data_IF_149665859622
#
_entry.id   IF_149665859622
#
_cell.length_a   1.000
_cell.length_b   1.000
_cell.length_c   1.000
_cell.angle_alpha   90.00
_cell.angle_beta   90.00
_cell.angle_gamma   90.00
#
_symmetry.space_group_name_H-M   'P 1'
#
loop_
_entity.id
_entity.type
_entity.pdbx_description
1 polymer ?
#
# COMPACT_ATOMS: atom_id res chain seq x y z
N UNK A 1 -2.87 19.04 -31.86
CA UNK A 1 -1.69 18.62 -30.81
C UNK A 1 -2.46 17.38 -30.00
N UNK A 2 -3.03 16.81 -30.82
CA UNK A 2 -3.38 15.23 -30.15
C UNK A 2 -2.18 14.17 -29.74
N UNK A 3 -2.23 14.13 -28.42
CA UNK A 3 -1.32 12.66 -28.19
C UNK A 3 -2.17 11.65 -27.90
N UNK A 4 -2.05 10.75 -29.31
CA UNK A 4 -2.58 9.27 -29.37
C UNK A 4 -2.33 8.11 -29.45
N UNK A 5 -1.27 7.99 -27.96
CA UNK A 5 -0.64 6.78 -27.32
C UNK A 5 -0.58 6.78 -25.96
N UNK A 6 -1.11 6.66 -25.28
CA UNK A 6 -1.44 6.20 -23.91
C UNK A 6 -0.32 4.92 -23.08
N UNK A 7 0.29 3.98 -24.14
CA UNK A 7 1.19 3.18 -23.73
C UNK A 7 2.26 3.39 -22.42
N UNK A 8 2.85 4.81 -23.22
CA UNK A 8 3.83 5.85 -22.53
C UNK A 8 3.47 6.95 -21.66
N UNK A 9 2.56 6.88 -21.42
CA UNK A 9 1.67 7.55 -20.23
C UNK A 9 2.43 7.04 -18.49
N UNK A 10 2.70 7.98 -17.94
CA UNK A 10 3.52 7.36 -16.89
C UNK A 10 2.32 7.95 -15.77
N UNK A 11 1.95 6.64 -14.69
CA UNK A 11 0.99 7.23 -13.18
C UNK A 11 2.13 8.62 -13.25
N UNK A 12 1.50 9.42 -12.74
CA UNK A 12 1.87 11.13 -11.99
C UNK A 12 3.37 10.68 -10.78
N UNK A 13 3.17 9.43 -10.28
CA UNK A 13 4.36 8.93 -9.76
C UNK A 13 3.89 7.53 -9.33
N UNK A 14 5.17 6.89 -9.84
CA UNK A 14 5.23 4.61 -10.11
C UNK A 14 5.37 4.85 -8.28
N UNK A 15 3.50 4.03 -8.65
CA UNK A 15 2.94 3.63 -6.95
C UNK A 15 3.40 1.91 -6.93
N UNK A 16 4.79 1.22 -7.07
CA UNK A 16 4.56 -0.52 -7.04
C UNK A 16 3.72 -1.21 -6.25
N UNK A 17 2.20 -1.84 -6.21
CA UNK A 17 1.95 -2.69 -5.64
C UNK A 17 2.82 -3.20 -4.73
N UNK A 18 2.92 -3.44 -3.26
CA UNK A 18 3.02 -3.84 -2.51
C UNK A 18 2.38 -5.65 -2.72
N UNK A 19 2.99 -6.98 -2.74
CA UNK A 19 2.29 -7.98 -2.62
C UNK A 19 2.66 -8.71 -1.41
N UNK A 20 2.00 -9.32 -0.76
CA UNK A 20 2.29 -10.34 0.43
C UNK A 20 3.18 -11.41 -0.01
N UNK A 21 3.56 -11.91 0.97
CA UNK A 21 4.23 -13.28 1.14
C UNK A 21 3.43 -14.23 0.15
N UNK A 22 4.53 -15.35 -0.23
CA UNK A 22 3.74 -16.30 -0.94
C UNK A 22 3.22 -17.46 -0.23
N UNK A 23 1.80 -17.57 -0.56
CA UNK A 23 1.40 -18.58 0.66
C UNK A 23 1.25 -20.12 -0.11
N UNK A 24 1.11 -21.48 0.01
CA UNK A 24 0.68 -22.45 -0.20
C UNK A 24 -0.73 -22.35 -0.01
N UNK A 25 -1.53 -21.46 -0.94
CA UNK A 25 -3.45 -21.90 -0.86
C UNK A 25 -4.18 -21.32 -1.89
N UNK A 26 -5.19 -21.48 -2.35
CA UNK A 26 -6.13 -21.10 -3.67
C UNK A 26 -7.58 -20.46 -3.22
N UNK A 27 -8.12 -19.87 -3.87
CA UNK A 27 -9.46 -19.70 -3.30
C UNK A 27 -10.16 -20.44 -3.99
N UNK A 28 -11.07 -21.07 -3.71
CA UNK A 28 -11.95 -21.74 -4.82
C UNK A 28 -12.66 -21.08 -5.41
N UNK A 29 -12.99 -20.88 -6.78
CA UNK A 29 -14.01 -20.50 -7.65
C UNK A 29 -14.15 -18.73 -7.88
N UNK A 30 -13.18 -18.24 -7.45
CA UNK A 30 -12.51 -17.22 -7.39
C UNK A 30 -11.74 -16.60 -8.46
N UNK A 31 -11.95 -16.74 -9.37
CA UNK A 31 -10.96 -16.44 -10.84
C UNK A 31 -11.83 -15.85 -11.96
N UNK A 32 -11.43 -14.68 -11.56
CA UNK A 32 -12.08 -13.39 -12.89
C UNK A 32 -11.76 -13.44 -13.92
N UNK A 33 -10.38 -13.80 -13.95
CA UNK A 33 -9.11 -13.93 -15.48
C UNK A 33 -8.28 -15.25 -15.07
N UNK A 34 -8.23 -16.21 -16.35
CA UNK A 34 -7.08 -16.81 -16.13
C UNK A 34 -5.97 -16.76 -17.37
N UNK A 35 -5.00 -16.92 -17.29
CA UNK A 35 -3.64 -17.22 -18.36
C UNK A 35 -2.77 -17.86 -18.14
N UNK A 36 -2.54 -18.89 -18.95
CA UNK A 36 -1.89 -20.15 -19.24
C UNK A 36 -0.09 -19.15 -19.83
N UNK A 37 1.06 -19.89 -19.23
CA UNK A 37 1.94 -19.98 -20.00
C UNK A 37 2.79 -18.65 -19.22
N UNK A 38 2.74 -17.82 -17.93
CA UNK A 38 3.05 -17.01 -17.45
C UNK A 38 4.39 -17.45 -16.38
N UNK A 39 5.26 -16.27 -16.30
CA UNK A 39 5.84 -16.36 -14.97
C UNK A 39 4.98 -15.92 -13.52
N UNK A 40 5.78 -16.02 -12.72
CA UNK A 40 4.48 -15.43 -11.20
C UNK A 40 4.62 -14.09 -11.51
N UNK A 41 5.83 -13.18 -11.59
CA UNK A 41 6.03 -12.02 -12.09
C UNK A 41 5.11 -11.12 -12.92
N UNK A 42 5.19 -12.16 -13.90
CA UNK A 42 4.05 -11.58 -15.16
C UNK A 42 2.75 -11.87 -15.07
N UNK A 43 1.83 -13.12 -13.88
CA UNK A 43 0.94 -12.66 -13.60
C UNK A 43 0.29 -11.42 -12.76
N UNK A 44 1.72 -10.83 -11.63
CA UNK A 44 1.12 -9.95 -10.81
C UNK A 44 1.17 -8.30 -11.90
N UNK A 45 2.34 -8.26 -12.82
CA UNK A 45 1.82 -6.85 -13.88
C UNK A 45 0.46 -7.08 -14.13
N UNK A 46 0.07 -8.38 -14.86
CA UNK A 46 -1.27 -9.03 -14.79
C UNK A 46 -2.44 -8.28 -14.68
N UNK A 47 -2.13 -8.67 -12.86
CA UNK A 47 -3.15 -8.19 -11.66
C UNK A 47 -3.33 -6.66 -11.85
N UNK A 48 -1.73 -5.76 -11.44
CA UNK A 48 -2.28 -4.85 -11.42
C UNK A 48 -2.00 -3.58 -12.32
N UNK A 49 -2.37 -4.05 -13.95
CA UNK A 49 -2.83 -3.82 -14.95
C UNK A 49 -4.39 -3.99 -15.73
N UNK A 50 -4.90 -4.55 -14.67
CA UNK A 50 -6.80 -4.89 -14.89
C UNK A 50 -7.37 -3.66 -14.69
N UNK A 51 -7.63 -3.35 -15.48
CA UNK A 51 -8.86 -2.49 -15.74
C UNK A 51 -10.46 -2.95 -15.54
N UNK A 52 -11.30 -3.94 -15.95
CA UNK A 52 -12.34 -4.82 -15.94
C UNK A 52 -12.28 -4.96 -15.03
N UNK A 53 -12.11 -4.94 -13.69
CA UNK A 53 -12.18 -5.29 -12.54
C UNK A 53 -10.93 -5.46 -11.64
N UNK A 54 -11.50 -4.81 -10.41
CA UNK A 54 -10.35 -4.48 -9.09
C UNK A 54 -9.27 -5.85 -8.49
N UNK A 55 -8.93 -5.74 -9.52
CA UNK A 55 -7.80 -7.17 -8.84
C UNK A 55 -7.06 -7.44 -7.66
N UNK A 56 -7.26 -7.89 -7.04
CA UNK A 56 -6.62 -7.97 -5.50
C UNK A 56 -5.90 -9.00 -5.30
N UNK A 57 -6.00 -10.09 -5.97
CA UNK A 57 -4.91 -11.45 -5.38
C UNK A 57 -4.87 -12.37 -6.70
N UNK A 58 -3.59 -13.16 -6.53
CA UNK A 58 -3.18 -14.05 -7.72
C UNK A 58 -3.30 -15.74 -7.23
N UNK A 59 -3.39 -16.65 -8.18
CA UNK A 59 -3.58 -17.90 -7.50
C UNK A 59 -2.50 -18.44 -8.55
N UNK A 60 -1.06 -18.68 -8.90
CA UNK A 60 -0.11 -19.63 -9.71
C UNK A 60 0.27 -20.74 -9.40
N UNK A 61 -0.04 -21.48 -10.31
CA UNK A 61 0.82 -23.29 -10.48
C UNK A 61 2.01 -23.07 -11.15
N UNK A 62 3.14 -22.99 -10.53
CA UNK A 62 4.14 -22.95 -11.31
C UNK A 62 4.29 -24.73 -12.25
N UNK A 63 3.71 -25.64 -12.72
CA UNK A 63 3.60 -27.11 -12.95
C UNK A 63 3.39 -26.52 -14.35
N UNK A 64 2.18 -25.80 -15.04
CA UNK A 64 1.66 -25.43 -15.82
C UNK A 64 2.02 -24.54 -16.22
N UNK A 65 2.42 -23.13 -15.43
CA UNK A 65 2.87 -21.81 -15.45
C UNK A 65 0.82 -20.98 -15.69
N UNK A 66 0.08 -21.44 -15.16
CA UNK A 66 -1.26 -21.14 -14.97
C UNK A 66 -1.72 -19.56 -13.42
N UNK A 67 -1.99 -18.35 -14.45
CA UNK A 67 -1.93 -17.26 -13.51
C UNK A 67 -3.74 -17.43 -13.51
N UNK A 68 -4.15 -17.69 -12.29
CA UNK A 68 -5.51 -16.72 -12.06
C UNK A 68 -5.52 -15.40 -11.46
N UNK A 69 -6.41 -14.91 -11.53
CA UNK A 69 -6.70 -13.00 -10.80
C UNK A 69 -7.72 -13.43 -10.66
N UNK A 70 -7.94 -12.55 -9.60
CA UNK A 70 -9.04 -12.59 -8.75
C UNK A 70 -9.52 -11.33 -7.85
N UNK A 71 -11.09 -10.60 -7.53
CA UNK A 71 -11.08 -9.47 -6.94
C UNK A 71 -10.81 -10.00 -5.21
N UNK A 72 -10.83 -11.52 -4.85
CA UNK A 72 -10.96 -12.61 -3.55
C UNK A 72 -9.79 -11.92 -2.66
N UNK A 73 -9.85 -11.40 -1.81
CA UNK A 73 -8.70 -11.78 -0.79
C UNK A 73 -8.75 -12.49 0.26
N UNK A 74 -8.09 -12.92 0.96
CA UNK A 74 -7.33 -13.74 2.24
C UNK A 74 -8.40 -13.87 2.94
N UNK A 75 -8.94 -12.64 3.38
CA UNK A 75 -10.20 -12.57 3.93
C UNK A 75 -11.58 -13.24 3.72
N UNK A 76 -11.62 -13.89 2.38
CA UNK A 76 -12.54 -14.61 1.77
C UNK A 76 -12.93 -15.44 2.68
N UNK A 77 -14.15 -16.33 2.75
CA UNK A 77 -14.59 -17.34 3.44
C UNK A 77 -13.99 -18.81 2.60
N UNK A 78 -13.69 -18.78 1.27
CA UNK A 78 -13.23 -19.88 0.18
C UNK A 78 -11.63 -19.96 -0.18
N UNK A 79 -10.68 -19.26 0.94
CA UNK A 79 -9.25 -19.52 1.58
C UNK A 79 -9.04 -20.89 1.34
N UNK A 80 -8.99 -21.61 0.81
CA UNK A 80 -7.94 -23.09 0.91
C UNK A 80 -6.66 -23.18 1.40
N UNK A 81 -5.91 -23.43 2.87
CA UNK A 81 -4.54 -23.58 3.07
C UNK A 81 -4.18 -24.79 3.59
N UNK A 82 -3.69 -25.53 3.54
CA UNK A 82 -2.85 -25.65 2.06
C UNK A 82 -4.08 -25.83 0.97
N UNK A 83 -3.77 -25.30 -0.09
CA UNK A 83 -4.74 -25.72 -1.42
C UNK A 83 -5.28 -27.09 -1.46
N UNK A 84 -6.36 -27.58 -1.76
CA UNK A 84 -7.36 -29.11 -1.71
C UNK A 84 -6.33 -29.50 -3.57
N UNK A 85 -5.61 -28.68 -4.19
CA UNK A 85 -4.89 -29.28 -5.28
C UNK A 85 -3.14 -28.68 -4.39
N UNK A 86 -2.23 -29.65 -4.54
CA UNK A 86 -0.98 -29.65 -4.23
C UNK A 86 -0.37 -28.89 -5.03
N UNK A 87 0.59 -27.57 -4.56
CA UNK A 87 1.36 -27.26 -5.45
C UNK A 87 0.60 -25.86 -5.62
N UNK A 88 0.03 -24.94 -4.90
CA UNK A 88 -0.71 -23.58 -5.70
C UNK A 88 -0.51 -22.49 -4.74
N UNK A 89 -0.14 -21.55 -5.71
CA UNK A 89 0.88 -20.68 -4.75
C UNK A 89 0.08 -19.24 -4.90
N UNK A 90 -0.77 -18.53 -3.83
CA UNK A 90 -1.29 -17.76 -3.23
C UNK A 90 -0.38 -16.44 -2.91
N UNK A 91 -0.88 -15.39 -3.94
CA UNK A 91 -0.13 -13.92 -3.18
C UNK A 91 -1.55 -13.09 -3.20
N UNK A 92 -1.55 -11.83 -2.27
CA UNK A 92 -2.69 -10.47 -2.64
C UNK A 92 -1.77 -9.34 -2.75
N UNK A 93 -2.31 -8.56 -2.95
CA UNK A 93 -2.06 -6.94 -3.27
C UNK A 93 -2.30 -6.83 -1.61
N UNK A 94 -1.14 -6.32 -0.70
CA UNK A 94 -1.21 -5.43 0.55
C UNK A 94 -1.91 -4.07 0.36
N UNK A 95 -3.00 -3.62 0.95
CA UNK A 95 -3.22 -2.10 0.62
C UNK A 95 -2.25 -1.28 0.24
N UNK A 96 -2.71 -0.82 -1.03
CA UNK A 96 -1.83 0.30 -1.67
C UNK A 96 -1.36 1.54 -1.19
N UNK A 97 0.23 1.35 -0.56
CA UNK A 97 0.96 2.53 -0.47
C UNK A 97 0.10 4.09 -1.04
N UNK A 98 -0.80 4.06 -2.24
CA UNK A 98 -0.99 5.29 -2.73
C UNK A 98 -2.47 5.06 -2.34
N UNK A 99 -3.62 4.38 -2.16
CA UNK A 99 -4.74 4.55 -2.01
C UNK A 99 -5.39 5.31 -1.19
N UNK A 100 -4.58 5.37 0.12
CA UNK A 100 -4.61 6.39 1.11
C UNK A 100 -4.08 7.21 0.77
N UNK A 101 -4.22 8.64 0.40
CA UNK A 101 -3.09 9.69 0.66
C UNK A 101 -2.14 9.92 2.02
N UNK A 102 -1.35 9.58 1.65
CA UNK A 102 -0.33 8.92 3.04
C UNK A 102 0.00 9.96 3.95
N UNK A 103 -0.97 9.72 5.13
CA UNK A 103 -0.33 10.07 6.48
C UNK A 103 0.67 9.05 7.01
N UNK A 104 1.05 7.73 6.63
CA UNK A 104 1.28 6.65 6.67
C UNK A 104 2.68 6.84 6.32
N UNK A 105 3.16 7.24 5.66
CA UNK A 105 4.38 7.77 5.84
C UNK A 105 5.52 7.73 6.91
N UNK A 106 6.33 6.13 7.41
CA UNK A 106 7.22 6.46 9.12
C UNK A 106 9.05 6.62 7.90
N UNK A 107 9.43 7.53 8.67
CA UNK A 107 11.10 7.56 8.73
C UNK A 107 11.33 6.03 8.89
N UNK A 108 13.14 6.03 8.09
CA UNK A 108 13.85 5.05 8.62
C UNK A 108 13.63 4.54 9.98
N UNK A 109 13.70 3.12 10.22
CA UNK A 109 13.53 2.79 11.87
C UNK A 109 15.59 2.59 11.81
N UNK A 110 15.52 3.05 12.91
CA UNK A 110 16.86 3.28 13.65
C UNK A 110 16.58 2.69 15.03
N UNK A 111 18.61 2.84 15.16
CA UNK A 111 18.31 1.70 16.76
C UNK A 111 18.65 2.99 17.72
N UNK A 112 17.51 3.82 17.70
CA UNK A 112 17.31 4.95 18.62
C UNK A 112 16.08 5.32 19.73
N UNK A 113 16.25 6.66 20.61
CA UNK A 113 14.97 6.10 21.55
C UNK A 113 14.89 7.72 22.10
N UNK A 114 13.68 8.05 22.35
CA UNK A 114 13.62 9.66 23.01
C UNK A 114 13.69 9.48 24.61
N UNK A 115 14.44 9.89 24.93
CA UNK A 115 14.26 9.80 26.92
C UNK A 115 13.05 10.55 26.92
N UNK A 116 12.76 10.33 28.49
CA UNK A 116 11.16 10.59 28.72
C UNK A 116 10.11 10.86 28.00
N UNK A 117 10.54 10.60 27.15
CA UNK A 117 9.47 10.78 25.78
C UNK A 117 7.96 9.94 25.63
N UNK A 118 7.29 8.86 26.34
CA UNK A 118 6.19 8.57 26.40
C UNK A 118 4.93 8.38 26.35
N UNK A 119 4.89 9.28 25.60
CA UNK A 119 3.39 10.27 25.95
C UNK A 119 1.75 9.02 26.48
N UNK A 120 1.91 7.76 25.83
CA UNK A 120 1.23 6.60 25.74
C UNK A 120 2.19 5.18 25.73
N UNK A 121 1.59 4.26 26.34
CA UNK A 121 2.31 2.64 25.92
C UNK A 121 1.58 1.58 25.47
N UNK A 122 1.83 0.45 25.04
CA UNK A 122 1.16 -0.73 24.68
C UNK A 122 2.05 -1.77 24.64
N UNK A 123 1.46 -2.82 25.48
CA UNK A 123 2.49 -4.21 24.99
C UNK A 123 1.54 -5.34 24.78
N UNK A 124 2.11 -5.88 24.53
CA UNK A 124 1.80 -7.23 23.33
C UNK A 124 1.73 -7.25 21.37
N UNK A 125 1.66 -5.86 21.00
CA UNK A 125 1.27 -5.56 19.56
C UNK A 125 2.54 -5.52 19.14
N UNK A 126 2.76 -5.65 17.66
CA UNK A 126 3.37 -5.48 16.48
C UNK A 126 3.91 -4.06 16.13
N UNK A 127 4.74 -4.01 15.64
CA UNK A 127 5.02 -2.40 15.27
C UNK A 127 4.52 -1.53 14.53
N UNK A 128 3.62 -2.79 13.19
CA UNK A 128 2.56 -1.80 12.62
C UNK A 128 1.41 -1.31 13.28
N UNK A 129 0.58 -2.07 14.31
CA UNK A 129 0.20 -1.81 15.88
C UNK A 129 0.33 -0.81 16.30
N UNK A 130 1.39 -0.69 16.19
CA UNK A 130 2.09 0.43 17.48
C UNK A 130 2.03 1.85 16.25
N UNK A 131 2.55 1.58 15.16
CA UNK A 131 2.17 2.75 14.54
C UNK A 131 0.64 3.13 14.20
N UNK A 132 -0.31 2.46 14.22
CA UNK A 132 -1.71 2.55 13.75
C UNK A 132 -2.15 2.93 14.52
N UNK A 133 -1.90 2.72 16.12
CA UNK A 133 -2.26 3.60 17.17
C UNK A 133 -1.51 4.95 17.18
N UNK A 134 -0.42 5.68 17.14
CA UNK A 134 -0.17 6.86 16.74
C UNK A 134 -0.68 7.64 15.62
N UNK A 135 -1.17 6.94 14.72
CA UNK A 135 -2.40 7.74 13.69
C UNK A 135 -3.55 8.01 14.50
N UNK A 136 -4.09 6.78 14.95
CA UNK A 136 -5.51 7.02 15.70
C UNK A 136 -5.28 7.57 17.07
N UNK A 137 -4.17 8.27 17.52
CA UNK A 137 -3.96 9.47 18.88
C UNK A 137 -4.85 10.52 18.32
N UNK A 138 -5.54 10.67 19.63
CA UNK A 138 -6.74 11.94 19.51
C UNK A 138 -6.27 12.78 20.81
N UNK A 139 -5.98 12.20 21.99
CA UNK A 139 -5.48 12.98 22.98
C UNK A 139 -3.84 13.31 22.86
N UNK A 140 -3.16 13.55 21.98
CA UNK A 140 -2.21 14.41 21.41
C UNK A 140 -1.76 13.92 20.03
N UNK A 141 -0.71 14.79 19.67
CA UNK A 141 -0.46 14.66 18.27
C UNK A 141 0.57 14.31 18.51
N UNK A 142 0.63 12.47 18.13
CA UNK A 142 1.39 11.37 18.04
C UNK A 142 2.33 11.77 16.91
N UNK A 143 3.78 12.06 16.85
CA UNK A 143 4.70 12.20 16.08
C UNK A 143 5.82 11.12 16.07
N UNK A 144 5.98 10.14 16.38
CA UNK A 144 6.73 8.89 16.63
C UNK A 144 6.87 7.91 17.57
N UNK A 145 7.15 6.93 17.53
CA UNK A 145 6.93 5.84 17.93
C UNK A 145 8.83 5.38 18.77
N UNK A 146 8.50 4.19 19.62
CA UNK A 146 9.47 3.57 20.01
C UNK A 146 8.92 2.18 20.06
N UNK A 147 9.64 1.20 19.99
CA UNK A 147 9.27 -0.46 20.04
C UNK A 147 10.40 -1.10 20.17
N UNK A 148 10.27 -2.07 20.96
CA UNK A 148 11.06 -3.57 21.17
C UNK A 148 10.42 -4.36 21.17
N UNK A 149 11.30 -5.37 20.32
CA UNK A 149 10.46 -6.43 19.68
C UNK A 149 10.79 -7.72 20.48
N UNK A 150 11.63 -7.83 21.43
CA UNK A 150 11.35 -8.68 22.59
C UNK A 150 10.52 -9.54 23.70
N UNK A 151 9.50 -7.99 23.84
CA UNK A 151 8.88 -8.10 24.98
C UNK A 151 7.75 -7.14 24.15
N UNK A 152 7.82 -6.51 22.83
CA UNK A 152 6.42 -6.37 22.31
C UNK A 152 5.73 -4.95 23.08
N UNK A 153 6.71 -4.37 23.17
CA UNK A 153 6.17 -2.41 23.77
C UNK A 153 6.53 -1.59 22.75
N UNK A 154 5.52 -0.73 23.43
CA UNK A 154 5.10 0.45 21.94
C UNK A 154 5.30 1.48 23.18
N UNK A 155 5.99 2.42 22.41
CA UNK A 155 5.65 3.81 23.10
C UNK A 155 5.34 4.87 22.19
N UNK A 156 4.20 5.94 22.26
CA UNK A 156 4.21 6.81 21.33
C UNK A 156 4.07 7.68 22.06
N UNK A 157 4.74 9.06 20.87
CA UNK A 157 5.49 9.93 21.25
C UNK A 157 4.71 11.52 21.13
N UNK A 158 4.49 12.79 20.94
CA UNK A 158 4.37 13.74 20.76
C UNK A 158 5.65 14.52 19.94
N UNK A 159 6.91 14.05 20.44
CA UNK A 159 7.84 14.65 19.87
C UNK A 159 8.68 13.75 18.78
N UNK A 160 9.28 14.36 18.09
CA UNK A 160 10.37 13.88 16.69
C UNK A 160 11.84 13.61 17.40
N UNK A 161 12.77 12.95 16.33
CA UNK A 161 14.45 13.09 16.31
C UNK A 161 14.92 14.68 16.40
N UNK A 162 14.05 15.56 16.41
CA UNK A 162 14.60 17.35 16.64
C UNK A 162 14.41 17.08 17.87
N UNK A 163 14.14 16.44 18.96
CA UNK A 163 14.13 16.36 20.07
C UNK A 163 15.58 16.82 20.85
N UNK A 164 15.70 17.74 21.70
CA UNK A 164 17.09 17.13 22.75
C UNK A 164 17.44 15.95 23.39
N UNK A 165 16.15 15.01 23.64
CA UNK A 165 16.08 14.00 24.01
C UNK A 165 16.54 12.72 23.19
N UNK A 166 16.15 13.02 21.71
CA UNK A 166 16.61 12.13 20.92
C UNK A 166 17.85 11.66 21.10
N UNK A 167 18.01 10.05 21.30
CA UNK A 167 19.33 9.61 21.04
C UNK A 167 19.43 7.98 20.68
N UNK A 168 20.95 8.18 19.60
CA UNK A 168 21.66 7.20 18.32
C UNK A 168 22.53 6.90 19.06
N UNK A 169 23.10 5.46 19.43
CA UNK A 169 22.15 4.39 19.33
C UNK A 169 21.67 4.74 20.53
N UNK A 170 20.10 4.32 20.99
CA UNK A 170 19.83 4.15 22.07
C UNK A 170 20.39 3.56 23.39
N UNK A 171 20.12 4.56 24.46
CA UNK A 171 21.02 4.26 25.69
C UNK A 171 20.88 2.55 26.61
N UNK A 172 19.34 2.05 25.75
CA UNK A 172 19.15 0.36 26.21
C UNK A 172 19.02 -0.19 24.81
N UNK A 173 19.75 -1.32 24.76
CA UNK A 173 19.76 -2.05 23.46
C UNK A 173 18.15 -2.47 23.41
N UNK A 174 17.87 -2.85 22.11
CA UNK A 174 16.50 -3.58 21.56
C UNK A 174 15.47 -2.76 21.45
N UNK A 175 15.46 -0.95 21.88
CA UNK A 175 14.66 -0.18 21.27
C UNK A 175 15.04 0.21 19.96
N UNK A 176 14.44 0.42 19.23
CA UNK A 176 13.62 1.07 17.59
C UNK A 176 13.06 2.18 17.61
N UNK A 177 13.31 3.19 16.81
CA UNK A 177 12.47 4.39 16.61
C UNK A 177 12.08 4.45 15.08
N UNK A 178 11.01 5.02 15.21
CA UNK A 178 10.72 5.42 13.83
C UNK A 178 9.56 7.03 14.00
N UNK A 179 9.14 7.54 13.05
CA UNK A 179 8.73 9.04 12.91
C UNK A 179 8.07 9.02 11.89
N UNK A 180 6.77 9.83 12.12
CA UNK A 180 5.61 10.30 10.91
C UNK A 180 6.53 11.49 9.73
N UNK A 181 6.92 11.23 8.71
CA UNK A 181 7.28 12.22 8.06
C UNK A 181 6.75 13.38 7.91
N UNK A 182 5.26 12.81 8.10
CA UNK A 182 4.59 14.30 7.77
C UNK A 182 3.88 14.74 8.65
N UNK A 183 3.75 16.15 9.05
CA UNK A 183 3.96 17.07 10.35
C UNK A 183 2.49 17.27 10.50
N UNK A 184 1.74 17.81 9.49
CA UNK A 184 0.17 17.64 8.92
C UNK A 184 -0.48 16.44 8.54
N UNK A 185 -0.84 16.06 8.80
CA UNK A 185 -1.82 14.81 8.08
C UNK A 185 -3.85 15.67 8.11
N UNK A 186 -3.47 16.87 7.30
CA UNK A 186 -4.89 17.08 6.70
C UNK A 186 -5.23 15.92 6.03
N UNK A 187 -6.70 15.15 6.64
CA UNK A 187 -7.55 14.00 5.84
C UNK A 187 -7.38 14.54 4.27
N UNK A 188 -7.01 13.66 3.71
CA UNK A 188 -7.17 13.96 2.31
C UNK A 188 -8.00 14.05 1.76
N UNK A 189 -8.59 15.31 1.96
CA UNK A 189 -10.00 16.19 1.15
C UNK A 189 -9.79 16.97 0.23
N UNK A 190 -10.58 16.57 -0.99
CA UNK A 190 -10.63 17.11 -2.23
C UNK A 190 -12.27 17.86 -2.45
N UNK A 191 -12.18 19.37 -2.14
CA UNK A 191 -13.52 19.93 -2.91
C UNK A 191 -13.18 21.00 -4.00
N UNK A 192 -13.42 20.54 -4.81
CA UNK A 192 -14.18 19.59 -5.96
C UNK A 192 -13.59 18.34 -5.68
N UNK A 193 -14.05 16.92 -5.30
CA UNK A 193 -13.54 15.87 -5.85
C UNK A 193 -12.33 15.60 -6.71
N UNK A 194 -12.00 14.37 -6.92
CA UNK A 194 -10.50 14.18 -7.63
C UNK A 194 -11.82 13.34 -8.92
N UNK A 195 -11.74 13.40 -10.27
CA UNK A 195 -12.64 12.61 -11.24
C UNK A 195 -11.48 11.45 -12.01
N UNK A 196 -12.50 10.62 -12.26
CA UNK A 196 -11.72 9.69 -13.40
C UNK A 196 -10.56 8.64 -12.69
N UNK A 197 -11.25 8.45 -11.20
CA UNK A 197 -10.31 7.67 -10.47
C UNK A 197 -9.24 8.28 -10.40
N UNK A 198 -9.21 9.64 -9.94
CA UNK A 198 -8.38 10.09 -9.23
C UNK A 198 -8.22 9.92 -7.82
N UNK A 199 -6.96 10.20 -7.12
CA UNK A 199 -7.21 9.70 -5.12
C UNK A 199 -6.28 11.14 -4.86
N UNK A 200 -7.31 11.38 -3.96
CA UNK A 200 -7.08 12.87 -3.38
C UNK A 200 -5.72 11.93 -2.16
N UNK A 201 -4.94 12.80 -2.68
CA UNK A 201 -3.63 12.91 -1.87
C UNK A 201 -3.13 13.70 -1.18
N UNK A 202 -4.11 14.65 -0.66
CA UNK A 202 -3.54 16.06 0.53
C UNK A 202 -4.68 16.98 0.66
N UNK A 203 -4.84 18.00 0.83
CA UNK A 203 -5.87 19.15 0.39
C UNK A 203 -6.01 19.65 -0.62
N UNK A 204 -7.06 19.51 -1.42
CA UNK A 204 -7.58 19.75 -2.76
C UNK A 204 -6.30 19.30 -3.77
N UNK A 205 -5.57 18.36 -3.68
CA UNK A 205 -4.37 18.00 -4.53
C UNK A 205 -4.78 16.22 -4.86
N UNK A 206 -5.10 16.34 -6.53
CA UNK A 206 -5.55 15.08 -6.91
C UNK A 206 -4.20 14.60 -7.13
N UNK A 207 -4.16 12.81 -7.52
CA UNK A 207 -3.14 12.02 -8.00
C UNK A 207 -4.23 11.52 -8.78
N UNK A 208 -4.04 12.10 -10.28
CA UNK A 208 -4.63 11.30 -11.45
C UNK A 208 -3.67 10.26 -12.09
N UNK A 209 -4.64 9.43 -12.31
CA UNK A 209 -4.70 7.80 -12.92
C UNK A 209 -4.06 7.94 -14.35
N UNK A 210 -3.09 7.16 -14.78
CA UNK A 210 -2.52 7.21 -16.25
C UNK A 210 -3.70 7.69 -17.22
N UNK A 211 -3.23 8.08 -18.00
CA UNK A 211 -4.27 8.72 -19.05
C UNK A 211 -4.67 10.44 -18.84
N UNK A 212 -4.96 10.91 -17.48
CA UNK A 212 -5.68 11.90 -17.06
C UNK A 212 -4.71 13.22 -16.35
N UNK A 213 -4.97 14.02 -16.36
CA UNK A 213 -4.27 15.42 -15.91
C UNK A 213 -5.62 16.18 -15.55
N UNK A 214 -4.64 17.21 -14.70
CA UNK A 214 -5.45 18.24 -14.56
C UNK A 214 -5.44 18.58 -12.54
N UNK A 215 -6.14 19.42 -12.06
CA UNK A 215 -6.16 19.47 -10.44
C UNK A 215 -7.28 18.83 -9.83
N UNK A 216 -7.93 18.44 -10.70
CA UNK A 216 -9.53 17.45 -10.06
C UNK A 216 -9.02 16.09 -11.38
N UNK A 217 -8.20 15.93 -12.06
CA UNK A 217 -8.14 14.59 -13.02
C UNK A 217 -8.89 14.91 -13.83
N UNK A 218 -9.68 15.42 -14.77
CA UNK A 218 -10.66 16.22 -14.95
C UNK A 218 -10.12 16.19 -16.73
N UNK A 219 -8.90 16.47 -17.00
CA UNK A 219 -8.25 16.15 -18.57
C UNK A 219 -8.03 14.68 -18.97
N UNK A 220 -8.43 14.58 -19.99
CA UNK A 220 -7.90 13.19 -20.65
C UNK A 220 -6.80 13.50 -21.59
N UNK A 221 -5.68 12.60 -21.08
CA UNK A 221 -4.13 13.12 -21.77
C UNK A 221 -4.43 12.18 -23.28
N UNK A 222 -5.15 11.68 -23.56
CA UNK A 222 -5.02 10.40 -24.49
C UNK A 222 -6.74 10.09 -25.07
N UNK A 223 -7.36 9.88 -26.35
CA UNK A 223 -8.54 9.55 -26.47
C UNK A 223 -8.41 8.19 -26.54
N UNK A 224 -9.47 6.91 -25.98
CA UNK A 224 -9.54 6.06 -25.69
C UNK A 224 -10.08 5.31 -27.09
N UNK A 225 -11.07 6.46 -28.04
CA UNK A 225 -11.77 5.88 -29.37
C UNK A 225 -10.81 6.00 -30.54
N UNK A 226 -9.53 5.86 -30.17
CA UNK A 226 -8.79 5.99 -31.84
C UNK A 226 -8.27 4.74 -32.35
N UNK A 227 -8.75 3.29 -31.54
CA UNK A 227 -7.97 1.95 -32.11
C UNK A 227 -9.57 1.35 -32.52
N UNK A 228 -9.67 2.85 -33.81
CA UNK A 228 -10.45 2.18 -35.13
C UNK A 228 -10.49 2.90 -36.09
N UNK A 229 -9.51 2.32 -37.08
CA UNK A 229 -9.66 2.23 -38.25
C UNK A 229 -7.96 2.25 -38.80
N UNK A 230 -7.25 1.27 -38.48
CA UNK A 230 -6.02 1.12 -39.62
C UNK A 230 -6.57 -0.49 -40.49
N UNK A 231 -7.08 -0.41 -41.10
CA UNK A 231 -7.34 -1.09 -42.80
C UNK A 231 -7.54 -2.66 -42.27
#
# INVERSE_FOLDING_TARGET
>A
DGITDCSNALDQFDCPKKWSDIRNACIKGNNNNDYPGMTIDECKEKCENEESYSCQSIEYNPRNKGCYLSEAMSSSSDLYVPCYVRGWLYMEILHDPCEMGECYEWSDIRNACIKDNNNKDFKGVSIDVCKEKCFNEDSFNCQSIEYRSSDKWCFLSEVRSTSSDYNVPCYVDGWIYTERLREDCVTAVCDPECLNNGICVGLDECRCKKGWKGDNCETALCNKDSVKLEK
#
